data_IF_616720191222
#
_entry.id   IF_616720191222
#
_cell.length_a   1.000
_cell.length_b   1.000
_cell.length_c   1.000
_cell.angle_alpha   90.00
_cell.angle_beta   90.00
_cell.angle_gamma   90.00
#
_symmetry.space_group_name_H-M   'P 1'
#
loop_
_entity.id
_entity.type
_entity.pdbx_description
1 polymer ?
#
# COMPACT_ATOMS: atom_id res chain seq x y z
N UNK A 1 3.32 -8.71 73.96
CA UNK A 1 3.78 -8.88 72.40
C UNK A 1 3.08 -8.78 71.69
N UNK A 2 2.18 -7.81 71.82
CA UNK A 2 0.82 -7.33 70.79
C UNK A 2 1.26 -5.93 70.43
N UNK A 3 2.31 -5.31 70.65
CA UNK A 3 2.26 -4.01 70.01
C UNK A 3 2.83 -3.78 68.09
N UNK A 4 2.92 -5.01 67.74
CA UNK A 4 3.09 -5.21 66.16
C UNK A 4 1.80 -5.62 65.73
N UNK A 5 1.01 -5.96 66.83
CA UNK A 5 -0.77 -6.51 66.11
C UNK A 5 -1.09 -5.54 66.30
N UNK A 6 -1.39 -4.59 67.05
CA UNK A 6 -2.15 -3.34 67.54
C UNK A 6 -1.40 -2.24 66.36
N UNK A 7 -0.40 -2.24 66.02
CA UNK A 7 -0.03 -1.19 64.88
C UNK A 7 -0.55 -1.58 63.54
N UNK A 8 -0.68 -3.47 62.48
CA UNK A 8 -1.08 -3.67 62.11
C UNK A 8 -2.42 -3.59 61.53
N UNK A 9 -3.09 -3.47 62.51
CA UNK A 9 -5.05 -2.94 63.19
C UNK A 9 -4.93 -1.99 63.01
N UNK A 10 -4.10 -0.70 63.24
CA UNK A 10 -4.41 0.32 63.20
C UNK A 10 -4.75 0.84 61.94
N UNK A 11 -5.16 2.18 62.43
CA UNK A 11 -6.27 3.14 61.03
C UNK A 11 -4.81 3.74 60.38
N UNK A 12 -3.84 4.01 61.11
CA UNK A 12 -2.66 4.64 60.44
C UNK A 12 -1.88 3.29 59.39
N UNK A 13 -1.89 2.36 59.75
CA UNK A 13 -1.19 1.18 58.64
C UNK A 13 -2.33 1.00 57.44
N UNK A 14 -3.57 1.08 58.19
CA UNK A 14 -4.54 1.00 57.18
C UNK A 14 -4.11 2.15 55.45
N UNK A 15 -4.28 3.40 56.39
CA UNK A 15 -3.68 4.06 55.46
C UNK A 15 -2.63 4.36 54.78
N UNK A 16 -1.53 3.81 55.48
CA UNK A 16 -0.12 3.53 54.89
C UNK A 16 -0.38 2.23 53.48
N UNK A 17 -1.48 1.18 53.87
CA UNK A 17 -1.22 0.42 53.19
C UNK A 17 -2.34 1.51 51.58
N UNK A 18 -2.93 1.87 51.52
CA UNK A 18 -4.15 2.55 50.86
C UNK A 18 -2.91 3.43 49.61
N UNK A 19 -2.26 4.37 50.89
CA UNK A 19 -0.92 5.22 50.48
C UNK A 19 -0.41 4.65 49.30
N UNK A 20 0.46 3.23 49.48
CA UNK A 20 1.22 2.67 48.66
C UNK A 20 0.80 1.94 47.94
N UNK A 21 -0.67 1.61 48.04
CA UNK A 21 -1.72 0.85 46.84
C UNK A 21 -1.95 1.68 45.69
N UNK A 22 -2.08 3.31 46.11
CA UNK A 22 -2.56 4.39 45.64
C UNK A 22 -1.22 4.47 44.54
N UNK A 23 -0.08 4.68 44.94
CA UNK A 23 1.37 4.74 44.60
C UNK A 23 1.68 3.72 43.52
N UNK A 24 1.53 2.57 43.89
CA UNK A 24 1.34 1.49 43.08
C UNK A 24 1.02 1.63 41.83
N UNK A 25 -0.92 1.57 42.07
CA UNK A 25 -1.72 2.48 40.70
C UNK A 25 -1.20 2.85 40.01
N UNK A 26 -0.47 4.46 40.71
CA UNK A 26 -0.42 5.42 39.48
C UNK A 26 0.87 4.99 38.76
N UNK A 27 2.28 4.46 39.32
CA UNK A 27 3.20 3.83 38.94
C UNK A 27 3.05 2.67 37.44
N UNK A 28 1.84 1.87 37.69
CA UNK A 28 1.52 1.50 37.07
C UNK A 28 1.18 1.45 35.68
N UNK A 29 -0.21 2.54 36.14
CA UNK A 29 -0.82 3.40 34.78
C UNK A 29 0.51 4.26 34.10
N UNK A 30 1.25 5.13 34.89
CA UNK A 30 2.25 5.69 34.31
C UNK A 30 3.34 4.73 33.20
N UNK A 31 3.85 3.77 33.86
CA UNK A 31 3.94 2.27 33.12
C UNK A 31 3.43 2.09 31.99
N UNK A 32 2.17 1.75 31.41
CA UNK A 32 1.23 0.74 30.53
C UNK A 32 1.36 2.24 29.56
N UNK A 33 1.04 3.39 30.05
CA UNK A 33 1.05 4.55 28.96
C UNK A 33 2.47 4.81 27.71
N UNK A 34 3.71 4.76 28.76
CA UNK A 34 4.82 4.75 28.26
C UNK A 34 5.08 3.62 27.09
N UNK A 35 4.63 2.18 27.36
CA UNK A 35 5.09 1.05 27.23
C UNK A 35 3.50 1.11 25.54
N UNK A 36 2.77 1.59 25.63
CA UNK A 36 1.69 1.97 24.85
C UNK A 36 2.12 3.16 23.71
N UNK A 37 2.65 3.71 24.14
CA UNK A 37 3.57 4.90 23.28
C UNK A 37 4.52 4.21 22.62
N UNK A 38 5.60 3.55 23.06
CA UNK A 38 6.63 2.46 22.37
C UNK A 38 5.79 1.77 21.54
N UNK A 39 4.96 1.14 21.76
CA UNK A 39 4.54 0.33 20.73
C UNK A 39 3.57 0.87 19.43
N UNK A 40 2.80 1.52 19.84
CA UNK A 40 2.60 2.41 18.56
C UNK A 40 3.65 3.53 17.51
N UNK A 41 4.94 3.82 18.18
CA UNK A 41 5.96 4.34 17.79
C UNK A 41 6.58 2.81 16.61
N UNK A 42 6.82 2.17 17.51
CA UNK A 42 6.84 0.67 16.41
C UNK A 42 6.50 0.30 15.47
N UNK A 43 4.78 0.54 15.36
CA UNK A 43 3.56 0.25 14.28
C UNK A 43 4.22 1.62 13.37
N UNK A 44 4.47 2.77 13.59
CA UNK A 44 4.64 3.70 12.50
C UNK A 44 6.18 3.63 12.20
N UNK A 45 7.06 2.97 13.12
CA UNK A 45 8.37 3.00 12.08
C UNK A 45 8.12 2.08 11.31
N UNK A 46 7.90 0.40 11.41
CA UNK A 46 7.39 -0.55 10.68
C UNK A 46 6.97 0.03 9.70
N UNK A 47 6.25 0.41 9.61
CA UNK A 47 5.47 1.01 8.44
C UNK A 47 5.89 2.19 7.57
N UNK A 48 6.89 3.28 7.66
CA UNK A 48 7.41 3.85 7.29
C UNK A 48 8.40 2.79 6.66
N UNK A 49 8.99 2.20 6.98
CA UNK A 49 10.23 1.28 6.44
C UNK A 49 9.46 0.05 5.46
N UNK A 50 8.62 0.16 5.93
CA UNK A 50 7.76 -0.78 4.84
C UNK A 50 7.48 -0.07 3.89
N UNK A 51 6.63 0.89 4.02
CA UNK A 51 6.18 1.99 2.53
C UNK A 51 7.24 2.57 1.57
N UNK A 52 8.78 2.60 2.33
CA UNK A 52 10.03 2.78 1.78
C UNK A 52 10.40 1.82 0.96
N UNK A 53 10.25 0.72 1.68
CA UNK A 53 10.75 -0.34 0.47
C UNK A 53 9.67 -0.45 -0.48
N UNK A 54 8.52 -0.49 -0.22
CA UNK A 54 7.98 -0.34 -1.48
C UNK A 54 7.91 0.70 -2.62
N UNK A 55 7.72 2.18 -2.28
CA UNK A 55 8.21 2.81 -3.04
C UNK A 55 9.21 2.56 -3.62
N UNK A 56 10.70 1.71 -2.97
CA UNK A 56 12.05 1.58 -3.99
C UNK A 56 11.37 0.38 -5.06
N UNK A 57 10.72 -0.38 -4.79
CA UNK A 57 10.34 -1.23 -5.88
C UNK A 57 9.47 -0.75 -6.85
N UNK A 58 8.68 0.40 -6.58
CA UNK A 58 8.11 1.04 -7.67
C UNK A 58 8.83 2.08 -8.44
N UNK A 59 9.74 2.93 -8.01
CA UNK A 59 11.27 3.04 -8.32
C UNK A 59 11.80 2.65 -9.54
N UNK A 60 11.91 1.31 -9.06
CA UNK A 60 13.08 0.51 -9.93
C UNK A 60 11.82 -0.26 -10.81
N UNK A 61 10.02 -0.37 -10.86
CA UNK A 61 9.16 -0.38 -11.85
C UNK A 61 9.19 0.02 -12.90
N UNK A 62 9.29 1.81 -12.84
CA UNK A 62 9.06 2.72 -13.28
C UNK A 62 10.38 2.73 -14.46
N UNK A 63 11.44 2.67 -13.84
CA UNK A 63 12.65 2.22 -14.39
C UNK A 63 12.86 1.39 -15.98
N UNK A 64 12.24 0.11 -15.26
CA UNK A 64 12.14 -1.19 -15.46
C UNK A 64 10.77 -1.62 -16.57
N UNK A 65 10.78 -1.03 -17.33
CA UNK A 65 9.04 -1.17 -18.19
C UNK A 65 8.97 -2.71 -18.38
N UNK A 66 9.53 -3.15 -18.84
CA UNK A 66 9.42 -4.83 -19.13
C UNK A 66 8.85 -5.99 -17.57
N UNK A 67 8.87 -5.26 -16.46
CA UNK A 67 8.12 -5.65 -15.69
C UNK A 67 6.52 -5.31 -15.73
N UNK A 68 5.64 -6.35 -15.45
CA UNK A 68 4.32 -6.39 -16.00
C UNK A 68 3.32 -6.20 -15.38
N UNK A 69 3.39 -6.11 -13.94
CA UNK A 69 2.79 -7.48 -12.47
C UNK A 69 3.67 -6.38 -11.31
N UNK A 70 2.37 -5.70 -11.01
CA UNK A 70 2.63 -5.43 -9.42
C UNK A 70 1.87 -4.60 -8.94
N UNK A 71 0.41 -5.08 -8.32
CA UNK A 71 -0.08 -4.97 -7.39
C UNK A 71 0.81 -4.67 -5.97
N UNK A 72 1.28 -3.22 -5.94
CA UNK A 72 2.41 -2.72 -5.00
C UNK A 72 1.42 -2.47 -4.21
N UNK A 73 1.63 -2.57 -3.08
CA UNK A 73 0.72 -1.76 -2.16
C UNK A 73 1.52 -1.12 -0.86
N UNK A 74 1.76 0.44 -1.19
CA UNK A 74 2.42 0.97 -0.11
C UNK A 74 2.17 1.35 1.38
N UNK A 75 0.78 2.03 1.34
CA UNK A 75 0.43 1.88 3.05
C UNK A 75 -0.88 0.60 3.07
N UNK A 76 -0.21 -0.18 4.09
CA UNK A 76 -1.39 -1.15 4.49
C UNK A 76 -2.04 -1.04 5.66
N UNK A 77 -1.54 0.32 6.24
CA UNK A 77 -2.89 0.15 7.53
C UNK A 77 -2.18 1.52 8.22
N UNK A 78 -2.85 2.70 7.92
CA UNK A 78 -2.29 3.91 8.50
C UNK A 78 -2.23 4.44 10.08
N UNK A 79 -1.23 3.55 10.82
CA UNK A 79 -1.34 3.77 11.88
C UNK A 79 -1.31 5.05 12.12
N UNK A 80 -0.37 6.51 11.82
CA UNK A 80 0.32 7.71 11.40
C UNK A 80 -1.19 8.38 11.90
N UNK A 81 -2.28 8.08 11.06
CA UNK A 81 -3.03 8.94 10.98
C UNK A 81 -4.40 8.81 12.27
N UNK A 82 -4.50 7.93 12.60
CA UNK A 82 -4.72 7.74 14.00
C UNK A 82 -4.36 7.42 15.21
N UNK A 83 -2.59 8.09 15.25
CA UNK A 83 -1.58 8.08 16.88
C UNK A 83 -0.84 8.84 16.72
N UNK A 84 -1.11 9.83 15.58
CA UNK A 84 -0.48 10.53 15.19
C UNK A 84 -0.41 11.87 16.85
N UNK A 85 -1.66 11.94 17.37
CA UNK A 85 -1.54 12.63 18.84
C UNK A 85 -0.89 12.16 19.93
N UNK A 86 -0.42 11.29 19.64
CA UNK A 86 0.58 10.53 20.89
C UNK A 86 2.07 11.18 20.99
N UNK A 87 2.00 11.73 19.77
CA UNK A 87 3.59 12.08 19.51
C UNK A 87 3.73 13.88 19.29
N UNK A 88 2.23 14.46 20.42
CA UNK A 88 2.56 15.37 19.75
C UNK A 88 2.90 16.57 20.86
N UNK A 89 4.04 16.01 21.68
CA UNK A 89 4.73 16.39 23.20
C UNK A 89 5.74 16.04 22.26
N UNK A 90 5.96 15.22 21.49
CA UNK A 90 7.97 14.98 21.22
C UNK A 90 8.75 14.76 19.70
N UNK A 91 7.33 15.31 18.66
CA UNK A 91 7.91 15.74 17.71
C UNK A 91 7.83 17.39 17.51
N UNK A 92 8.92 17.84 17.06
CA UNK A 92 9.07 19.08 16.38
C UNK A 92 7.61 19.64 15.31
N UNK A 93 7.44 21.65 14.76
CA UNK A 93 6.57 21.31 13.80
C UNK A 93 6.96 20.61 12.91
N UNK A 94 8.58 20.72 12.86
CA UNK A 94 9.03 20.35 11.02
C UNK A 94 9.46 18.70 11.14
N UNK A 95 9.55 18.07 12.00
CA UNK A 95 9.34 16.71 12.07
C UNK A 95 7.93 16.45 12.28
N UNK A 96 7.18 16.63 12.51
CA UNK A 96 5.81 16.56 12.37
C UNK A 96 5.09 16.69 11.01
N UNK A 97 5.61 17.75 10.45
CA UNK A 97 5.57 17.88 8.80
C UNK A 97 6.02 17.28 8.00
N UNK A 98 7.39 16.84 7.98
CA UNK A 98 7.69 15.78 7.55
C UNK A 98 7.16 13.99 7.52
N UNK A 99 6.92 13.56 8.91
CA UNK A 99 6.39 12.60 8.57
C UNK A 99 4.96 12.55 8.16
N UNK A 100 4.16 13.85 7.99
CA UNK A 100 2.80 14.25 7.38
C UNK A 100 2.77 14.30 6.45
N UNK A 101 3.60 14.68 5.62
CA UNK A 101 4.05 14.69 3.83
C UNK A 101 4.64 13.28 3.45
N UNK A 102 5.40 13.01 4.38
CA UNK A 102 5.85 11.38 3.95
C UNK A 102 4.51 10.51 3.63
N UNK A 103 3.47 10.55 4.80
CA UNK A 103 2.44 9.65 4.63
C UNK A 103 1.17 10.24 3.47
N UNK A 104 1.00 11.64 3.43
CA UNK A 104 0.23 11.77 2.58
C UNK A 104 0.57 11.48 1.11
N UNK A 105 2.01 11.93 0.83
CA UNK A 105 2.67 11.48 -0.41
C UNK A 105 2.67 9.95 -0.86
N UNK A 106 2.61 9.19 0.30
CA UNK A 106 2.72 7.67 -0.03
C UNK A 106 1.43 7.01 0.13
N UNK A 107 -0.03 7.57 0.49
CA UNK A 107 -1.15 7.37 -0.06
C UNK A 107 -2.06 7.85 -1.16
N UNK A 108 -1.05 9.00 -1.57
CA UNK A 108 -1.61 9.56 -2.99
C UNK A 108 -0.90 9.12 -3.68
N UNK A 109 0.49 7.81 -4.22
CA UNK A 109 1.13 7.48 -4.73
C UNK A 109 -0.01 5.86 -4.73
N UNK A 110 -0.25 5.14 -3.72
CA UNK A 110 -0.99 3.57 -3.64
C UNK A 110 -1.79 4.41 -3.99
N UNK A 111 -2.79 5.41 -4.56
CA UNK A 111 -4.33 5.99 -5.34
C UNK A 111 -3.35 5.65 -6.77
N UNK A 112 -2.94 6.45 -6.88
CA UNK A 112 -2.12 6.65 -8.40
C UNK A 112 -2.05 5.08 -9.01
N UNK A 113 -1.00 3.87 -8.43
CA UNK A 113 -1.07 2.87 -8.98
C UNK A 113 -2.07 2.03 -8.94
N UNK A 114 -2.96 2.13 -7.79
CA UNK A 114 -4.34 1.39 -8.11
C UNK A 114 -5.06 1.73 -9.19
N UNK A 115 -5.29 3.22 -9.50
CA UNK A 115 -6.07 3.74 -10.52
C UNK A 115 -5.57 3.37 -11.61
N UNK A 116 -4.30 3.47 -11.74
CA UNK A 116 -3.20 2.84 -12.90
C UNK A 116 -3.82 1.29 -13.30
N UNK A 117 -3.60 0.18 -12.55
CA UNK A 117 -3.94 -0.63 -12.23
C UNK A 117 -5.72 -1.43 -12.71
N UNK A 118 -6.27 -0.45 -12.13
CA UNK A 118 -7.89 -0.66 -12.54
C UNK A 118 -8.61 -0.03 -14.12
N UNK A 119 -7.51 1.22 -14.49
CA UNK A 119 -7.65 1.69 -15.85
C UNK A 119 -6.89 0.52 -16.97
N UNK A 120 -5.61 0.00 -16.62
CA UNK A 120 -5.22 -1.10 -17.11
C UNK A 120 -6.23 -2.53 -17.51
N UNK A 121 -6.56 -2.83 -16.25
CA UNK A 121 -7.75 -4.04 -16.45
C UNK A 121 -9.19 -3.82 -17.37
N UNK A 122 -9.53 -2.74 -17.24
CA UNK A 122 -10.54 -2.20 -18.02
C UNK A 122 -10.48 -2.28 -19.58
N UNK A 123 -9.45 -1.65 -19.76
CA UNK A 123 -8.56 -1.17 -21.15
C UNK A 123 -8.56 -3.09 -22.01
N UNK A 124 -7.67 -3.37 -21.10
CA UNK A 124 -7.39 -4.63 -21.98
C UNK A 124 -8.80 -5.90 -21.61
N UNK A 125 -9.61 -5.61 -20.73
CA UNK A 125 -10.83 -6.10 -21.13
C UNK A 125 -11.73 -5.75 -22.47
N UNK A 126 -12.11 -4.06 -22.56
CA UNK A 126 -12.34 -3.52 -23.77
C UNK A 126 -11.72 -4.21 -24.96
N UNK A 127 -10.06 -4.12 -25.04
CA UNK A 127 -9.85 -4.75 -26.30
C UNK A 127 -10.25 -6.32 -26.63
N UNK A 128 -9.99 -6.86 -25.27
CA UNK A 128 -10.48 -8.36 -25.41
C UNK A 128 -11.91 -8.68 -26.12
N UNK A 129 -13.10 -7.16 -25.82
CA UNK A 129 -14.37 -7.85 -26.03
C UNK A 129 -14.21 -7.25 -27.37
N UNK A 130 -13.49 -6.20 -27.80
CA UNK A 130 -13.54 -5.30 -28.98
C UNK A 130 -13.28 -6.64 -30.33
N UNK A 131 -12.05 -6.94 -29.68
CA UNK A 131 -11.41 -8.60 -30.77
C UNK A 131 -12.50 -9.55 -30.52
N UNK A 132 -13.21 -9.86 -29.65
CA UNK A 132 -13.99 -10.93 -29.46
C UNK A 132 -15.37 -10.81 -30.73
N UNK A 133 -15.45 -9.49 -30.56
CA UNK A 133 -16.61 -8.85 -31.51
C UNK A 133 -16.43 -9.19 -32.94
N UNK A 134 -15.15 -8.65 -33.30
CA UNK A 134 -14.52 -8.50 -34.44
C UNK A 134 -14.35 -9.90 -35.21
N UNK A 135 -14.20 -11.26 -34.28
CA UNK A 135 -13.72 -12.63 -34.65
C UNK A 135 -15.68 -13.43 -34.48
N UNK A 136 -16.05 -12.63 -33.91
CA UNK A 136 -17.81 -12.77 -34.14
C UNK A 136 -18.48 -12.53 -35.43
N UNK A 137 -17.92 -11.32 -35.50
CA UNK A 137 -18.41 -10.74 -37.01
C UNK A 137 -18.15 -11.60 -38.15
N UNK A 138 -16.48 -11.80 -38.29
CA UNK A 138 -15.34 -12.23 -39.26
C UNK A 138 -16.35 -13.75 -39.46
N UNK A 139 -16.36 -14.54 -38.29
CA UNK A 139 -17.41 -15.69 -38.60
C UNK A 139 -19.17 -15.79 -39.29
N UNK A 140 -19.73 -14.93 -38.58
CA UNK A 140 -21.12 -14.84 -39.16
C UNK A 140 -21.52 -14.35 -40.44
N UNK A 141 -20.57 -13.36 -40.67
CA UNK A 141 -20.58 -12.92 -42.06
C UNK A 141 -20.21 -14.26 -43.32
N UNK A 142 -19.37 -15.42 -42.71
CA UNK A 142 -19.12 -16.10 -43.41
C UNK A 142 -19.79 -17.63 -43.19
N UNK A 143 -20.60 -17.86 -42.04
CA UNK A 143 -21.92 -18.77 -41.98
C UNK A 143 -22.99 -18.20 -43.16
N UNK A 144 -23.26 -16.68 -43.39
CA UNK A 144 -24.22 -16.79 -44.09
C UNK A 144 -23.76 -16.34 -46.19
N UNK A 145 -22.70 -17.07 -45.83
CA UNK A 145 -22.15 -17.19 -47.13
C UNK A 145 -21.33 -18.36 -47.83
N UNK A 146 -21.94 -19.52 -47.07
CA UNK A 146 -21.39 -21.30 -47.10
C UNK A 146 -22.63 -21.58 -47.49
N UNK A 147 -22.76 -22.18 -48.92
CA UNK A 147 -23.22 -23.55 -49.28
C UNK A 147 -22.94 -24.82 -48.96
N UNK A 148 -23.56 -25.95 -49.30
CA UNK A 148 -22.75 -27.07 -48.83
C UNK A 148 -21.40 -27.25 -49.45
N UNK A 149 -21.55 -27.48 -50.77
CA UNK A 149 -20.75 -27.46 -51.74
C UNK A 149 -19.21 -27.03 -51.75
N UNK A 150 -19.11 -25.69 -51.24
CA UNK A 150 -18.12 -25.27 -50.80
C UNK A 150 -17.18 -24.78 -49.17
N UNK A 151 -17.79 -26.23 -48.47
CA UNK A 151 -17.46 -25.82 -46.80
C UNK A 151 -15.75 -26.41 -46.67
N UNK A 152 -15.36 -26.66 -47.32
CA UNK A 152 -14.03 -27.42 -47.22
C UNK A 152 -13.13 -25.76 -47.65
N UNK A 153 -13.42 -25.69 -48.57
CA UNK A 153 -12.47 -24.10 -49.78
C UNK A 153 -13.16 -23.06 -48.40
N UNK A 154 -14.50 -22.92 -47.72
CA UNK A 154 -14.72 -22.17 -46.42
C UNK A 154 -13.99 -22.26 -45.34
N UNK A 155 -13.97 -23.89 -45.17
CA UNK A 155 -13.24 -23.62 -43.58
C UNK A 155 -11.68 -23.69 -43.85
N UNK A 156 -10.63 -24.12 -45.47
CA UNK A 156 -9.06 -23.32 -45.17
C UNK A 156 -9.50 -21.82 -44.78
N UNK A 157 -10.20 -21.29 -45.89
CA UNK A 157 -10.21 -20.07 -45.80
C UNK A 157 -10.31 -19.13 -44.67
N UNK A 158 -10.86 -19.81 -43.73
CA UNK A 158 -11.19 -19.25 -42.01
C UNK A 158 -9.72 -19.16 -41.53
N UNK A 159 -9.71 -20.17 -41.15
CA UNK A 159 -7.96 -20.91 -41.45
C UNK A 159 -6.70 -20.29 -41.32
N UNK A 160 -6.79 -19.54 -42.75
CA UNK A 160 -6.01 -19.37 -43.13
C UNK A 160 -6.23 -17.35 -42.66
N UNK A 161 -7.52 -17.00 -42.37
CA UNK A 161 -7.56 -15.71 -42.69
C UNK A 161 -7.08 -15.72 -40.30
N UNK A 162 -7.88 -16.99 -39.81
CA UNK A 162 -7.51 -16.59 -38.80
C UNK A 162 -6.18 -16.77 -38.27
N UNK A 163 -5.11 -17.72 -38.97
CA UNK A 163 -3.79 -17.22 -38.74
C UNK A 163 -3.31 -16.09 -38.65
N UNK A 164 -3.86 -15.51 -40.30
CA UNK A 164 -3.68 -14.17 -40.71
C UNK A 164 -3.62 -13.01 -39.43
N UNK A 165 -5.03 -13.25 -38.92
CA UNK A 165 -5.48 -12.56 -37.46
C UNK A 165 -4.59 -12.59 -36.56
N UNK A 166 -4.27 -13.81 -36.22
CA UNK A 166 -2.87 -14.45 -34.79
C UNK A 166 -1.74 -13.60 -34.92
N UNK A 167 -1.35 -13.46 -36.40
CA UNK A 167 0.32 -12.66 -37.27
C UNK A 167 -0.18 -11.47 -36.72
N UNK A 168 -1.32 -10.74 -37.33
CA UNK A 168 -1.30 -9.14 -36.57
C UNK A 168 -1.87 -8.94 -35.49
N UNK A 169 -2.39 -9.77 -34.64
CA UNK A 169 -2.31 -9.50 -33.17
C UNK A 169 -1.24 -9.40 -32.71
N UNK A 170 -0.48 -10.87 -32.55
CA UNK A 170 0.79 -10.65 -32.43
C UNK A 170 1.74 -9.91 -32.65
N UNK A 171 1.96 -9.07 -33.59
CA UNK A 171 2.72 -8.24 -33.99
C UNK A 171 2.07 -6.74 -33.57
N UNK A 172 0.64 -6.14 -33.44
CA UNK A 172 0.03 -5.29 -32.64
C UNK A 172 0.00 -5.30 -31.03
N UNK A 173 -0.27 -6.60 -30.09
CA UNK A 173 -0.47 -6.87 -28.89
C UNK A 173 0.72 -6.19 -28.29
N UNK A 174 1.74 -5.37 -28.60
CA UNK A 174 3.36 -4.88 -28.41
C UNK A 174 2.64 -3.20 -28.50
N UNK A 175 1.81 -2.97 -29.49
CA UNK A 175 1.64 -2.13 -29.79
C UNK A 175 0.24 -1.07 -29.51
N UNK A 176 -0.72 -2.44 -28.41
CA UNK A 176 -1.79 -2.39 -27.62
C UNK A 176 -1.42 -2.38 -26.23
N UNK A 177 -0.02 -2.73 -25.76
CA UNK A 177 -0.04 -2.74 -24.47
C UNK A 177 0.39 -1.26 -23.98
N UNK A 178 -1.01 -1.04 -23.67
CA UNK A 178 -1.59 0.34 -22.81
C UNK A 178 -0.83 0.71 -21.55
N UNK A 179 0.16 0.71 -21.57
CA UNK A 179 0.77 1.40 -20.67
C UNK A 179 -0.03 3.01 -19.93
N UNK A 180 -1.20 3.12 -19.13
CA UNK A 180 -1.55 4.33 -18.81
C UNK A 180 -0.24 5.64 -18.35
N UNK A 181 0.03 6.10 -19.14
CA UNK A 181 1.05 6.95 -19.42
C UNK A 181 0.75 8.01 -18.29
N UNK A 182 -0.37 8.40 -18.50
CA UNK A 182 -0.48 9.36 -17.46
C UNK A 182 -0.24 9.08 -15.60
N UNK A 183 -0.81 8.01 -15.06
CA UNK A 183 -0.67 7.59 -13.98
C UNK A 183 0.71 7.14 -13.65
N UNK A 184 1.78 6.36 -14.52
CA UNK A 184 3.44 6.77 -14.74
C UNK A 184 3.56 7.47 -14.59
N UNK A 185 3.01 9.02 -14.94
CA UNK A 185 3.94 10.41 -15.30
C UNK A 185 3.56 10.80 -13.65
N UNK A 186 2.21 10.81 -13.37
CA UNK A 186 1.99 10.97 -11.87
C UNK A 186 2.53 10.55 -10.65
N UNK A 187 2.70 9.53 -10.96
CA UNK A 187 3.74 8.19 -10.14
C UNK A 187 5.00 8.92 -9.88
N UNK A 188 5.62 9.03 -11.10
CA UNK A 188 6.92 9.66 -10.97
C UNK A 188 7.34 11.28 -10.56
N UNK A 189 6.14 11.68 -10.88
CA UNK A 189 6.13 13.56 -9.85
C UNK A 189 6.32 13.25 -8.48
N UNK A 190 5.43 12.25 -7.65
CA UNK A 190 5.06 12.10 -6.87
C UNK A 190 6.61 11.45 -6.14
N UNK A 191 7.34 10.47 -7.02
CA UNK A 191 8.69 10.25 -6.29
C UNK A 191 9.54 10.73 -6.42
N UNK A 192 10.01 11.90 -7.09
CA UNK A 192 10.61 12.74 -7.18
C UNK A 192 10.48 13.33 -5.90
N UNK A 193 9.43 13.88 -5.39
CA UNK A 193 9.73 14.87 -3.88
C UNK A 193 9.42 13.50 -2.94
N UNK A 194 9.16 12.55 -2.77
CA UNK A 194 9.26 11.17 -1.74
C UNK A 194 10.37 10.88 -1.67
N UNK A 195 10.96 11.71 -0.17
CA UNK A 195 12.03 11.43 0.36
C UNK A 195 12.02 10.30 1.28
N UNK A 196 12.99 9.25 1.83
CA UNK A 196 13.00 8.96 3.08
C UNK A 196 12.76 9.53 4.58
N UNK A 197 11.61 8.93 5.29
CA UNK A 197 11.55 9.62 6.30
C UNK A 197 12.99 8.98 7.29
N UNK A 198 12.67 7.77 7.43
CA UNK A 198 13.47 6.53 8.16
C UNK A 198 14.89 7.14 8.64
N UNK A 199 15.90 7.91 7.52
CA UNK A 199 17.06 8.81 7.80
C UNK A 199 17.10 9.91 8.69
N UNK A 200 16.04 10.66 8.43
CA UNK A 200 15.42 11.74 8.83
C UNK A 200 15.53 12.60 10.57
N UNK A 201 15.92 13.46 10.79
CA UNK A 201 15.62 13.79 12.62
C UNK A 201 14.16 13.27 12.79
N UNK A 202 13.45 13.65 12.06
CA UNK A 202 11.85 12.74 12.27
C UNK A 202 12.08 11.27 12.44
N UNK A 203 13.08 10.81 11.45
CA UNK A 203 12.78 9.16 11.87
C UNK A 203 13.53 8.94 13.19
N UNK A 204 14.75 10.06 13.44
CA UNK A 204 15.33 9.42 14.57
C UNK A 204 14.62 9.33 16.07
N UNK A 205 14.36 10.87 15.51
CA UNK A 205 12.56 11.04 16.85
C UNK A 205 12.13 9.73 17.20
N UNK A 206 11.41 9.22 16.06
CA UNK A 206 10.49 8.06 15.92
C UNK A 206 11.04 6.88 16.59
N UNK A 207 12.54 6.54 16.08
CA UNK A 207 13.21 5.06 16.58
C UNK A 207 13.67 5.30 17.65
N UNK A 208 13.57 6.52 18.33
CA UNK A 208 14.20 7.74 19.68
C UNK A 208 12.61 6.43 20.51
N UNK A 209 11.52 6.87 20.44
CA UNK A 209 10.23 6.92 20.63
C UNK A 209 9.87 5.23 21.08
N UNK A 210 10.22 4.16 19.77
CA UNK A 210 10.43 3.21 19.69
C UNK A 210 11.21 2.24 20.80
N UNK A 211 12.37 3.08 21.44
CA UNK A 211 13.17 2.22 22.09
C UNK A 211 14.48 1.46 21.12
N UNK A 212 14.50 2.07 20.00
CA UNK A 212 15.21 1.47 19.11
C UNK A 212 16.73 2.45 18.99
N UNK A 213 17.75 1.93 18.98
CA UNK A 213 18.98 2.94 18.92
C UNK A 213 19.33 2.72 16.94
#
# INVERSE_FOLDING_TARGET
>A
MNSIWDFLNSQFFEALITFVVGLAAWYVYKKQRDDTKRDIANSVLSEIQSAERAIERVRDYIRDTEKTDISIRIIGVNSWTEYRHYFSNDLDEDEWAEINSFYNDAILLDEVLRQSNAVFESNAEQIRANMQRILADLTGNMALSTTAENLESSLKNLNDKATLFDQVYQEKMKDFTFTPVKYMNDAKKILEDLKPVSTTTAGNTIKRLAGKK
#
